data_IF_041409188146
#
_entry.id   IF_041409188146
#
_cell.length_a   1.000
_cell.length_b   1.000
_cell.length_c   1.000
_cell.angle_alpha   90.00
_cell.angle_beta   90.00
_cell.angle_gamma   90.00
#
_symmetry.space_group_name_H-M   'P 1'
#
loop_
_entity.id
_entity.type
_entity.pdbx_description
1 polymer ?
#
# COMPACT_ATOMS: atom_id res chain seq x y z
N UNK A 1 17.27 16.08 -29.53
CA UNK A 1 18.07 14.94 -30.21
C UNK A 1 19.00 14.38 -28.63
N UNK A 2 19.69 14.82 -28.23
CA UNK A 2 20.16 14.70 -27.24
C UNK A 2 19.39 14.23 -25.51
N UNK A 3 18.24 14.58 -25.20
CA UNK A 3 17.14 14.15 -24.60
C UNK A 3 16.37 13.03 -24.79
N UNK A 4 16.60 12.05 -26.12
CA UNK A 4 15.94 11.34 -26.51
C UNK A 4 16.95 10.27 -26.21
N UNK A 5 18.31 10.58 -26.46
CA UNK A 5 19.36 9.67 -26.54
C UNK A 5 19.59 9.19 -25.11
N UNK A 6 19.46 10.11 -24.04
CA UNK A 6 19.71 9.75 -22.73
C UNK A 6 18.86 9.02 -22.52
N UNK A 7 17.38 9.71 -22.60
CA UNK A 7 16.03 8.40 -22.32
C UNK A 7 16.48 7.01 -22.63
N UNK A 8 16.68 7.04 -23.99
CA UNK A 8 17.28 5.72 -24.44
C UNK A 8 18.48 4.80 -23.76
N UNK A 9 19.18 5.67 -23.45
CA UNK A 9 20.41 5.29 -22.57
C UNK A 9 20.28 4.95 -21.34
N UNK A 10 19.20 5.53 -20.80
CA UNK A 10 18.82 5.02 -19.00
C UNK A 10 17.56 4.19 -19.30
N UNK A 11 16.80 3.90 -20.02
CA UNK A 11 16.20 2.77 -20.29
C UNK A 11 16.75 1.50 -20.67
N UNK A 12 17.64 1.18 -21.32
CA UNK A 12 18.70 0.69 -21.88
C UNK A 12 19.87 -0.14 -20.74
N UNK A 13 20.02 1.08 -19.90
CA UNK A 13 21.13 0.94 -18.48
C UNK A 13 19.95 0.42 -17.28
N UNK A 14 19.09 1.06 -17.37
CA UNK A 14 18.40 0.24 -16.07
C UNK A 14 17.46 -0.69 -16.64
N UNK A 15 17.18 -1.42 -17.88
CA UNK A 15 16.87 -2.30 -18.10
C UNK A 15 16.96 -3.15 -16.95
N UNK A 16 16.29 -4.10 -16.02
CA UNK A 16 16.27 -4.75 -15.37
C UNK A 16 16.67 -5.85 -15.67
N UNK A 17 17.90 -6.44 -15.49
CA UNK A 17 18.43 -8.02 -15.79
C UNK A 17 16.99 -8.74 -15.80
N UNK A 18 16.15 -8.99 -16.60
CA UNK A 18 15.39 -10.06 -16.82
C UNK A 18 15.65 -10.83 -16.29
N UNK A 19 15.00 -11.08 -14.83
CA UNK A 19 15.31 -11.96 -13.79
C UNK A 19 14.38 -13.29 -14.50
N UNK A 20 15.11 -14.60 -14.93
CA UNK A 20 14.77 -15.77 -15.62
C UNK A 20 14.23 -16.68 -14.36
N UNK A 21 14.59 -15.78 -13.18
CA UNK A 21 13.99 -16.52 -12.01
C UNK A 21 12.42 -17.45 -12.04
N UNK A 22 12.32 -18.42 -12.36
CA UNK A 22 11.12 -18.75 -12.06
C UNK A 22 10.36 -18.59 -10.67
N UNK A 23 9.94 -17.93 -10.72
CA UNK A 23 8.60 -17.20 -9.82
C UNK A 23 8.22 -18.50 -9.36
N UNK A 24 8.23 -19.28 -8.39
CA UNK A 24 7.34 -20.27 -7.75
C UNK A 24 5.88 -19.65 -7.69
N UNK A 25 4.64 -20.14 -8.81
CA UNK A 25 3.22 -19.90 -8.05
C UNK A 25 3.41 -19.60 -6.50
N UNK A 26 2.67 -18.73 -6.60
CA UNK A 26 1.99 -17.90 -4.66
C UNK A 26 1.36 -19.16 -4.74
N UNK A 27 1.27 -19.52 -2.93
CA UNK A 27 -0.06 -19.90 -2.70
C UNK A 27 -1.07 -19.59 -2.99
N UNK A 28 -2.43 -19.80 -3.93
CA UNK A 28 -3.69 -19.54 -3.64
C UNK A 28 -4.31 -19.57 -2.96
N UNK A 29 -4.72 -18.42 -2.26
CA UNK A 29 -5.56 -18.48 -0.82
C UNK A 29 -6.89 -19.23 -1.19
N UNK A 30 -7.49 -19.95 -0.51
CA UNK A 30 -8.84 -20.11 -0.41
C UNK A 30 -10.08 -19.30 -0.59
N UNK A 31 -10.68 -19.16 -1.23
CA UNK A 31 -12.02 -18.12 -1.45
C UNK A 31 -12.65 -17.90 -0.04
N UNK A 32 -13.15 -17.10 0.37
CA UNK A 32 -13.78 -16.59 2.03
C UNK A 32 -15.15 -16.96 1.37
N UNK A 33 -15.96 -17.63 2.44
CA UNK A 33 -17.64 -17.17 2.19
C UNK A 33 -18.08 -17.32 3.63
N UNK A 34 -19.56 -17.36 4.07
CA UNK A 34 -20.24 -16.43 4.63
C UNK A 34 -20.32 -17.40 6.34
N UNK A 35 -19.28 -18.23 6.11
CA UNK A 35 -18.98 -18.31 7.80
C UNK A 35 -17.42 -18.24 8.20
N UNK A 36 -16.66 -17.60 6.99
CA UNK A 36 -15.51 -17.03 7.68
C UNK A 36 -15.14 -15.94 8.00
N UNK A 37 -14.15 -15.75 8.92
CA UNK A 37 -14.08 -14.16 9.36
C UNK A 37 -12.75 -13.86 9.25
N UNK A 38 -12.02 -12.85 8.25
CA UNK A 38 -10.64 -12.78 8.24
C UNK A 38 -10.12 -11.51 8.33
N UNK A 39 -8.87 -11.92 9.07
CA UNK A 39 -8.20 -10.19 9.88
C UNK A 39 -6.93 -9.96 8.88
N UNK A 40 -6.84 -9.12 8.41
CA UNK A 40 -6.06 -8.58 7.36
C UNK A 40 -4.75 -7.84 8.77
N UNK A 41 -3.85 -7.74 8.55
CA UNK A 41 -2.76 -7.40 9.91
C UNK A 41 -2.00 -6.26 8.75
N UNK A 42 -1.75 -5.11 8.77
CA UNK A 42 -1.14 -4.26 7.91
C UNK A 42 0.13 -3.54 8.59
N UNK A 43 0.88 -3.46 8.16
CA UNK A 43 1.97 -2.52 9.02
C UNK A 43 1.41 -1.12 8.72
N UNK A 44 1.53 -0.46 7.68
CA UNK A 44 1.89 0.44 7.48
C UNK A 44 -0.34 1.21 6.72
N UNK A 45 -0.77 1.84 6.82
CA UNK A 45 -2.06 2.59 6.35
C UNK A 45 -1.84 2.81 4.75
N UNK A 46 -2.41 1.65 3.98
CA UNK A 46 -2.13 1.72 2.90
C UNK A 46 -1.74 0.25 2.38
N UNK A 47 -1.16 -0.62 3.05
CA UNK A 47 -0.72 -2.35 3.05
C UNK A 47 -1.71 -3.07 2.56
N UNK A 48 -3.22 -2.97 3.48
CA UNK A 48 -3.87 -3.83 3.36
C UNK A 48 -5.29 -3.74 2.05
N UNK A 49 -5.16 -2.17 1.32
CA UNK A 49 -5.22 -2.07 -0.07
C UNK A 49 -4.35 -2.67 -0.90
N UNK A 50 -3.28 -2.10 -1.29
CA UNK A 50 -2.30 -2.85 -1.85
C UNK A 50 -2.30 -4.30 -1.49
N UNK A 51 -2.10 -4.50 -1.03
CA UNK A 51 -1.37 -6.17 -0.25
C UNK A 51 -2.71 -7.49 -0.61
N UNK A 52 -3.98 -6.91 -0.03
CA UNK A 52 -4.60 -7.81 0.10
C UNK A 52 -6.16 -7.06 -0.11
N UNK A 53 -6.67 -5.96 -0.60
CA UNK A 53 -7.49 -5.52 -0.98
C UNK A 53 -8.10 -6.13 -2.15
N UNK A 54 -7.98 -6.66 -3.35
CA UNK A 54 -8.74 -7.55 -3.76
C UNK A 54 -9.17 -8.54 -3.44
N UNK A 55 -8.52 -9.16 -2.57
CA UNK A 55 -9.06 -10.69 -1.63
C UNK A 55 -10.03 -9.95 -0.38
N UNK A 56 -9.95 -8.90 0.01
CA UNK A 56 -10.93 -8.59 0.52
C UNK A 56 -12.13 -8.33 0.30
N UNK A 57 -12.32 -7.27 -0.94
CA UNK A 57 -13.58 -7.03 -1.59
C UNK A 57 -13.97 -8.69 -2.10
N UNK A 58 -13.31 -9.74 -2.51
CA UNK A 58 -14.05 -10.81 -2.63
C UNK A 58 -14.79 -11.46 -1.56
N UNK A 59 -13.96 -11.28 -0.70
CA UNK A 59 -14.32 -12.19 0.87
C UNK A 59 -15.31 -11.70 1.36
N UNK A 60 -15.72 -10.12 1.09
CA UNK A 60 -16.99 -9.21 1.86
C UNK A 60 -18.42 -9.87 0.46
N UNK A 61 -17.57 -9.52 -0.98
CA UNK A 61 -18.70 -10.02 -1.72
C UNK A 61 -19.35 -11.78 -1.08
N UNK A 62 -18.58 -12.22 -1.22
CA UNK A 62 -19.03 -13.76 -0.81
C UNK A 62 -19.30 -13.71 0.64
N UNK A 63 -19.67 -12.94 1.31
CA UNK A 63 -20.56 -12.55 2.71
C UNK A 63 -19.96 -13.03 3.56
N UNK A 64 -18.46 -13.15 3.91
CA UNK A 64 -17.25 -13.56 4.83
C UNK A 64 -17.30 -12.49 5.62
N UNK A 65 -16.90 -12.06 7.30
CA UNK A 65 -16.25 -11.12 7.95
C UNK A 65 -15.32 -10.53 7.46
N UNK A 66 -14.91 -9.51 6.97
CA UNK A 66 -13.60 -8.85 7.05
C UNK A 66 -13.49 -7.83 8.26
N UNK A 67 -12.20 -8.25 8.65
CA UNK A 67 -11.45 -6.41 9.80
C UNK A 67 -10.07 -6.48 9.27
N UNK A 68 -9.66 -5.36 9.38
CA UNK A 68 -8.19 -4.51 9.37
C UNK A 68 -7.71 -4.31 10.73
N UNK A 69 -6.05 -4.62 11.37
CA UNK A 69 -5.77 -4.18 12.00
C UNK A 69 -4.64 -3.50 11.46
N UNK A 70 -4.39 -2.42 11.79
CA UNK A 70 -3.26 -1.49 11.18
C UNK A 70 -2.05 -0.92 12.27
N UNK A 71 -0.65 -1.50 12.44
CA UNK A 71 0.28 -1.71 13.53
C UNK A 71 0.79 -0.07 13.70
N UNK A 72 0.51 0.52 12.48
CA UNK A 72 0.90 1.75 13.05
C UNK A 72 0.13 3.17 11.80
N UNK A 73 0.63 4.13 12.57
CA UNK A 73 -0.27 5.29 11.53
C UNK A 73 0.65 5.96 10.24
N UNK A 74 1.64 5.02 9.79
CA UNK A 74 2.76 5.25 8.91
C UNK A 74 2.75 6.94 8.92
N UNK A 75 3.22 7.42 10.08
CA UNK A 75 3.17 9.03 10.67
C UNK A 75 4.97 9.08 10.55
N UNK A 76 5.94 8.13 10.70
CA UNK A 76 7.62 8.46 10.49
C UNK A 76 8.09 8.52 8.92
N UNK A 77 7.40 8.72 7.84
CA UNK A 77 8.01 8.70 6.82
C UNK A 77 8.55 10.32 6.59
N UNK A 78 9.51 10.90 6.63
CA UNK A 78 10.43 11.83 6.45
C UNK A 78 9.83 12.60 4.73
N UNK A 79 9.71 11.82 3.53
CA UNK A 79 9.46 12.59 2.95
C UNK A 79 7.89 12.70 2.81
N UNK A 80 6.82 12.16 3.27
CA UNK A 80 5.71 12.16 3.62
C UNK A 80 5.14 13.59 4.04
N UNK A 81 6.13 13.84 5.51
CA UNK A 81 6.17 14.94 6.23
C UNK A 81 6.75 16.53 5.55
N UNK A 82 7.48 16.30 4.77
CA UNK A 82 8.41 16.86 3.96
C UNK A 82 7.45 17.79 2.84
N UNK A 83 6.65 16.57 2.17
CA UNK A 83 5.69 17.01 0.83
C UNK A 83 4.67 17.88 1.53
N UNK A 84 3.72 17.56 2.62
CA UNK A 84 2.69 17.52 2.94
C UNK A 84 2.79 19.16 3.46
N UNK A 85 3.90 19.37 4.22
CA UNK A 85 4.18 20.79 5.30
C UNK A 85 5.12 21.37 4.30
N UNK A 86 5.30 20.83 2.87
CA UNK A 86 6.33 21.98 2.06
C UNK A 86 7.61 22.40 2.97
N UNK A 87 7.65 21.69 3.38
CA UNK A 87 9.23 22.15 4.63
C UNK A 87 10.66 21.06 4.57
N UNK A 88 11.73 21.58 4.48
CA UNK A 88 13.15 20.38 4.70
C UNK A 88 13.04 20.05 5.71
N UNK A 89 12.88 20.84 6.60
CA UNK A 89 12.84 20.21 8.27
C UNK A 89 11.49 19.74 8.70
N UNK A 90 11.25 18.94 8.69
CA UNK A 90 9.94 18.47 9.23
C UNK A 90 9.98 18.46 11.21
N UNK A 91 9.36 19.00 12.31
CA UNK A 91 9.05 18.58 13.31
C UNK A 91 8.14 17.65 13.84
N UNK A 92 8.23 17.34 14.97
CA UNK A 92 7.38 16.11 15.42
C UNK A 92 5.66 16.61 15.62
N UNK A 93 5.16 17.59 15.22
CA UNK A 93 4.31 17.87 14.96
C UNK A 93 3.73 17.73 13.37
N UNK A 94 4.50 17.68 12.28
CA UNK A 94 4.53 17.52 11.11
C UNK A 94 4.43 15.96 10.93
N UNK A 95 5.12 15.09 11.32
CA UNK A 95 5.10 13.52 11.73
C UNK A 95 3.18 13.31 12.01
N UNK A 96 3.35 14.16 13.19
CA UNK A 96 1.86 13.40 14.46
C UNK A 96 0.36 13.63 13.10
N UNK A 97 1.28 14.78 12.26
CA UNK A 97 -0.04 15.22 11.62
C UNK A 97 -0.40 14.06 9.95
N UNK A 98 0.67 13.75 9.54
CA UNK A 98 0.62 12.92 8.65
C UNK A 98 -0.09 11.61 8.76
N UNK A 99 0.20 11.23 10.24
CA UNK A 99 -0.50 10.03 11.22
C UNK A 99 -1.89 10.23 10.81
N UNK A 100 -2.34 11.82 11.40
CA UNK A 100 -3.77 12.05 11.08
C UNK A 100 -4.49 11.44 10.12
N UNK A 101 -3.77 12.32 8.82
CA UNK A 101 -3.95 12.70 7.52
C UNK A 101 -4.73 10.97 6.97
N UNK A 102 -3.26 9.81 7.61
CA UNK A 102 -3.77 8.62 6.88
C UNK A 102 -4.76 7.68 7.38
N UNK A 103 -4.54 7.71 8.53
CA UNK A 103 -5.57 7.31 9.57
C UNK A 103 -6.95 7.70 8.81
N UNK A 104 -7.21 9.35 8.63
CA UNK A 104 -8.58 9.09 8.18
C UNK A 104 -8.53 8.76 6.42
N UNK A 105 -7.54 8.49 5.60
CA UNK A 105 -7.40 8.09 4.72
C UNK A 105 -7.84 6.54 4.10
N UNK A 106 -7.39 5.88 5.19
CA UNK A 106 -8.01 4.59 5.97
C UNK A 106 -9.12 4.57 6.01
N UNK A 107 -9.86 5.34 6.68
CA UNK A 107 -10.97 5.10 7.04
C UNK A 107 -12.19 5.19 6.07
N UNK A 108 -11.94 6.33 5.01
CA UNK A 108 -12.52 6.69 3.47
C UNK A 108 -12.54 5.57 3.02
N UNK A 109 -10.91 4.74 3.05
CA UNK A 109 -10.68 3.78 1.96
C UNK A 109 -11.42 2.28 2.13
N UNK A 110 -11.40 1.77 3.37
CA UNK A 110 -12.45 1.18 4.21
C UNK A 110 -14.15 1.03 3.78
N UNK A 111 -14.25 2.60 4.33
CA UNK A 111 -15.60 2.86 3.54
C UNK A 111 -16.26 2.35 2.22
N UNK A 112 -15.10 2.25 1.20
CA UNK A 112 -15.30 2.25 -0.16
C UNK A 112 -14.89 0.40 -0.22
N UNK A 113 -14.34 -0.66 0.73
CA UNK A 113 -14.14 -1.62 0.63
C UNK A 113 -15.62 -2.69 1.15
N UNK A 114 -15.98 -1.98 1.90
CA UNK A 114 -17.05 -2.61 2.54
C UNK A 114 -16.72 -3.11 3.64
#
# INVERSE_FOLDING_TARGET
MLLTIVTFLTMALLNPARSEARVAAYPRLHAAGRRDRILIVAPHIDDEAIGAGGYAIDAVDNGAEVFIVFLTAGDCNRFSARLLHKTLEPTAFDYLSVGRTRIAEAKAAMHLLG
#
